data_IF_375941796349
#
_entry.id   IF_375941796349
#
_cell.length_a   1.000
_cell.length_b   1.000
_cell.length_c   1.000
_cell.angle_alpha   90.00
_cell.angle_beta   90.00
_cell.angle_gamma   90.00
#
_symmetry.space_group_name_H-M   'P 1'
#
loop_
_entity.id
_entity.type
_entity.pdbx_description
1 polymer ?
#
# COMPACT_ATOMS: atom_id res chain seq x y z
N UNK A 1 -2.96 -12.94 -10.21
CA UNK A 1 -1.62 -12.06 -9.63
C UNK A 1 -0.69 -11.42 -10.92
N UNK A 2 -0.39 -10.21 -11.00
CA UNK A 2 0.53 -9.72 -11.78
C UNK A 2 2.10 -10.19 -11.35
N UNK A 3 2.10 -9.84 -9.77
CA UNK A 3 3.34 -9.88 -9.19
C UNK A 3 3.37 -11.41 -9.20
N UNK A 4 2.76 -12.44 -9.09
CA UNK A 4 2.95 -13.83 -8.55
C UNK A 4 3.29 -14.24 -9.83
N UNK A 5 2.75 -13.59 -11.08
CA UNK A 5 2.89 -14.36 -12.83
C UNK A 5 4.47 -13.96 -12.87
N UNK A 6 4.88 -13.14 -12.22
CA UNK A 6 6.53 -12.43 -12.85
C UNK A 6 6.17 -11.12 -13.73
N UNK A 7 4.67 -10.65 -14.03
CA UNK A 7 4.80 -9.51 -14.85
C UNK A 7 5.14 -8.12 -14.47
N UNK A 8 4.88 -8.13 -13.49
CA UNK A 8 5.75 -6.75 -12.58
C UNK A 8 5.95 -7.09 -11.47
N UNK A 9 7.71 -6.35 -10.82
CA UNK A 9 8.13 -7.28 -9.70
C UNK A 9 7.02 -6.86 -8.38
N UNK A 10 6.48 -5.24 -8.57
CA UNK A 10 5.89 -4.41 -7.79
C UNK A 10 4.26 -4.05 -7.94
N UNK A 11 3.49 -4.30 -7.44
CA UNK A 11 1.75 -3.63 -7.41
C UNK A 11 1.23 -2.67 -6.75
N UNK A 12 0.22 -1.69 -6.78
CA UNK A 12 -0.65 -1.18 -6.03
C UNK A 12 -1.74 -1.94 -5.72
N UNK A 13 -2.56 -1.82 -4.76
CA UNK A 13 -4.22 -2.33 -4.47
C UNK A 13 -4.70 -1.45 -3.19
N UNK A 14 -5.74 -1.57 -3.46
CA UNK A 14 -6.68 -0.84 -2.14
C UNK A 14 -7.35 -1.78 -1.77
N UNK A 15 -7.09 -1.57 -0.10
CA UNK A 15 -7.80 -2.66 1.22
C UNK A 15 -8.98 -1.67 2.32
N UNK A 16 -10.24 -2.09 1.93
CA UNK A 16 -11.23 -1.86 2.78
C UNK A 16 -11.46 -2.85 3.96
N UNK A 17 -11.38 -3.91 3.87
CA UNK A 17 -11.49 -5.11 4.85
C UNK A 17 -10.38 -6.29 4.59
N UNK A 18 -10.00 -6.50 3.26
CA UNK A 18 -8.85 -7.66 2.88
C UNK A 18 -8.58 -7.92 1.38
N UNK A 19 -8.71 -6.51 0.61
CA UNK A 19 -8.63 -6.84 -0.69
C UNK A 19 -7.17 -6.41 -1.23
N UNK A 20 -5.80 -6.39 -0.20
CA UNK A 20 -4.73 -6.51 -0.69
C UNK A 20 -4.25 -7.96 0.30
N UNK A 21 -4.48 -8.44 1.82
CA UNK A 21 -3.64 -9.45 2.20
C UNK A 21 -4.12 -10.68 1.64
N UNK A 22 -5.97 -10.63 1.55
CA UNK A 22 -5.96 -11.84 1.01
C UNK A 22 -5.78 -12.31 -0.21
N UNK A 23 -6.06 -11.61 -1.43
CA UNK A 23 -5.25 -12.02 -2.81
C UNK A 23 -3.94 -12.55 -2.64
N UNK A 24 -3.35 -11.78 -1.72
CA UNK A 24 -1.96 -12.07 -1.64
C UNK A 24 -1.55 -12.97 -1.06
N UNK A 25 -2.42 -13.57 -0.23
CA UNK A 25 -2.35 -15.08 0.47
C UNK A 25 -2.55 -16.04 -0.46
N UNK A 26 -3.31 -15.94 -1.58
CA UNK A 26 -3.89 -16.96 -2.87
C UNK A 26 -2.73 -17.10 -3.80
N UNK A 27 -1.99 -16.24 -4.11
CA UNK A 27 -1.38 -16.27 -4.97
C UNK A 27 0.31 -16.33 -4.61
N UNK A 28 0.30 -16.33 -2.82
CA UNK A 28 1.92 -16.81 -2.67
C UNK A 28 3.05 -15.81 -2.70
N UNK A 29 2.21 -14.54 -2.34
CA UNK A 29 3.14 -13.41 -2.06
C UNK A 29 3.10 -12.71 -1.13
N UNK A 30 3.91 -11.64 -0.68
CA UNK A 30 3.62 -10.67 0.15
C UNK A 30 2.28 -9.65 -0.29
N UNK A 31 1.93 -9.62 1.27
CA UNK A 31 0.35 -8.04 0.80
C UNK A 31 0.40 -7.51 1.67
N UNK A 32 0.69 -6.16 1.57
CA UNK A 32 1.10 -4.89 2.56
C UNK A 32 -0.28 -4.33 2.66
N UNK A 33 -0.51 -3.83 3.68
CA UNK A 33 -2.07 -3.33 4.16
C UNK A 33 -1.13 -1.99 5.66
N UNK A 34 -1.17 -0.74 4.81
CA UNK A 34 -0.39 -0.05 5.83
C UNK A 34 -1.08 0.40 6.96
N UNK A 35 -0.51 1.23 8.16
CA UNK A 35 -1.48 1.87 8.92
C UNK A 35 -2.35 2.88 8.08
N UNK A 36 -3.55 2.94 8.62
CA UNK A 36 -4.96 4.68 8.19
C UNK A 36 -4.06 5.40 7.70
N UNK A 37 -4.08 5.79 6.99
CA UNK A 37 -3.50 7.42 6.40
C UNK A 37 -1.84 7.08 6.13
N UNK A 38 -1.24 6.15 6.40
CA UNK A 38 0.11 6.32 6.09
C UNK A 38 0.51 6.64 4.37
N UNK A 39 -0.20 6.16 3.23
CA UNK A 39 -0.60 6.39 2.23
C UNK A 39 -1.55 7.63 2.04
N UNK A 40 -1.46 8.17 0.76
CA UNK A 40 -2.62 9.43 0.31
C UNK A 40 -3.65 8.77 -0.48
N UNK A 41 -4.76 8.81 -0.01
CA UNK A 41 -5.56 7.83 -1.49
C UNK A 41 -6.25 9.33 -2.37
N UNK A 42 -5.59 10.21 -2.30
CA UNK A 42 -5.95 11.06 -3.88
C UNK A 42 -5.82 10.63 -4.78
N UNK A 43 -6.84 10.67 -5.37
CA UNK A 43 -7.65 10.15 -7.22
C UNK A 43 -7.89 8.53 -6.67
N UNK A 44 -7.90 7.51 -5.69
CA UNK A 44 -8.62 6.76 -5.67
C UNK A 44 -9.71 6.61 -5.29
N UNK A 45 -10.49 5.94 -6.19
CA UNK A 45 -11.98 5.74 -5.95
C UNK A 45 -12.68 4.99 -4.71
N UNK A 46 -13.26 5.64 -3.74
CA UNK A 46 -13.17 5.27 -2.10
C UNK A 46 -14.59 4.25 -2.07
N UNK A 47 -14.36 3.44 -1.92
CA UNK A 47 -15.65 2.52 -1.18
C UNK A 47 -16.11 2.77 0.17
N UNK A 48 -15.06 3.01 1.25
CA UNK A 48 -15.74 3.54 2.22
C UNK A 48 -14.01 4.41 3.05
N UNK A 49 -14.55 5.80 3.06
CA UNK A 49 -13.84 6.84 3.56
C UNK A 49 -12.81 6.81 4.85
N UNK A 50 -13.50 5.90 5.90
CA UNK A 50 -12.86 5.19 7.18
C UNK A 50 -12.02 3.79 6.88
N UNK A 51 -12.23 3.31 5.87
CA UNK A 51 -11.71 1.74 5.92
C UNK A 51 -11.00 1.71 4.64
N UNK A 52 -10.78 2.51 3.68
CA UNK A 52 -9.90 2.54 2.19
C UNK A 52 -8.16 2.43 3.24
N UNK A 53 -7.71 1.80 2.50
CA UNK A 53 -6.27 2.11 2.71
C UNK A 53 -5.78 1.67 1.05
N UNK A 54 -4.21 2.27 0.94
CA UNK A 54 -3.76 1.97 -0.28
C UNK A 54 -2.98 1.03 0.18
N UNK A 55 -2.06 -0.03 -0.40
CA UNK A 55 -1.54 -0.72 0.01
C UNK A 55 -0.73 -1.56 -1.22
N UNK A 56 0.04 -2.82 -1.13
CA UNK A 56 1.16 -3.09 -1.87
C UNK A 56 1.17 -4.82 -1.89
N UNK A 57 1.90 -5.14 -3.34
CA UNK A 57 1.98 -6.46 -3.52
C UNK A 57 3.42 -6.96 -4.05
N UNK A 58 4.18 -7.61 -3.62
CA UNK A 58 5.60 -7.64 -3.94
C UNK A 58 5.59 -9.10 -3.65
N UNK A 59 7.41 -9.67 -4.20
CA UNK A 59 7.06 -11.54 -4.15
C UNK A 59 8.57 -11.14 -3.01
N UNK A 60 8.84 -10.00 -2.34
CA UNK A 60 9.60 -9.04 -1.58
C UNK A 60 9.70 -8.49 -0.17
N UNK A 61 9.27 -8.68 1.01
CA UNK A 61 9.20 -7.83 2.24
C UNK A 61 10.28 -6.49 1.87
N UNK A 62 10.91 -6.32 1.45
CA UNK A 62 12.37 -5.35 1.00
C UNK A 62 11.83 -4.28 0.12
N UNK A 63 11.02 -4.97 -1.19
CA UNK A 63 10.28 -4.09 -2.18
C UNK A 63 9.21 -3.32 -1.70
N UNK A 64 8.68 -3.86 -1.04
CA UNK A 64 7.30 -3.31 -0.29
C UNK A 64 7.94 -1.89 0.58
N UNK A 65 8.77 -2.03 1.43
CA UNK A 65 9.82 -1.57 2.13
C UNK A 65 9.99 -0.16 1.51
N UNK A 66 11.26 -0.46 0.42
CA UNK A 66 11.73 0.12 -0.68
C UNK A 66 10.33 0.90 -1.24
N UNK A 67 9.01 0.24 -1.77
CA UNK A 67 8.29 1.19 -2.12
C UNK A 67 7.42 1.97 -0.99
N UNK A 68 7.26 1.97 -0.27
CA UNK A 68 6.50 2.30 1.28
C UNK A 68 7.34 3.78 1.24
N UNK A 69 8.87 3.71 1.26
CA UNK A 69 9.38 4.76 1.83
C UNK A 69 9.52 6.10 0.80
N UNK A 70 8.83 5.65 -0.80
CA UNK A 70 8.52 6.72 -1.48
C UNK A 70 7.78 7.18 -1.70
N UNK A 71 6.55 6.23 -1.52
CA UNK A 71 4.94 7.00 -1.60
C UNK A 71 4.27 7.07 0.23
N UNK A 72 4.99 7.04 0.86
CA UNK A 72 4.48 7.40 2.28
C UNK A 72 4.96 9.46 2.16
N UNK A 73 4.08 9.69 2.96
CA UNK A 73 4.30 11.47 3.16
C UNK A 73 2.77 12.29 3.27
N UNK A 74 3.36 13.55 3.15
CA UNK A 74 2.08 14.48 3.19
C UNK A 74 1.91 14.75 2.02
N UNK A 75 0.54 14.71 1.94
CA UNK A 75 -0.89 15.23 0.59
C UNK A 75 -1.91 15.89 1.32
N UNK A 76 -1.76 17.69 0.72
CA UNK A 76 -2.46 18.22 0.97
C UNK A 76 -4.03 18.32 0.51
N UNK A 77 -4.73 16.76 -0.48
CA UNK A 77 -5.96 16.66 -0.80
C UNK A 77 -6.28 15.77 0.01
N UNK A 78 -5.56 15.12 0.61
CA UNK A 78 -6.05 13.55 1.35
C UNK A 78 -6.52 14.16 2.90
N UNK A 79 -7.05 14.70 3.69
CA UNK A 79 -7.36 15.02 4.65
C UNK A 79 -7.19 13.89 6.18
N UNK A 80 -7.14 12.87 4.97
CA UNK A 80 -6.46 11.35 6.60
C UNK A 80 -5.60 11.01 6.23
N UNK A 81 -4.23 11.97 5.40
CA UNK A 81 -3.21 11.13 5.43
C UNK A 81 -2.45 11.35 6.88
N UNK A 82 -1.68 10.86 7.57
CA UNK A 82 -1.03 11.06 8.54
C UNK A 82 0.70 11.72 8.68
N UNK A 83 1.25 12.61 9.05
CA UNK A 83 2.33 12.52 8.86
C UNK A 83 3.30 11.83 9.74
N UNK A 84 3.45 10.65 8.93
CA UNK A 84 4.90 9.75 9.32
C UNK A 84 5.92 10.70 9.09
N UNK A 85 7.11 10.35 10.49
CA UNK A 85 8.38 11.29 9.84
C UNK A 85 8.99 10.98 9.33
N UNK A 86 9.33 10.71 8.01
CA UNK A 86 10.39 10.49 6.97
C UNK A 86 11.66 9.68 7.66
N UNK A 87 11.90 10.08 8.84
CA UNK A 87 13.03 9.51 9.27
C UNK A 87 13.64 7.82 9.67
N UNK A 88 11.70 7.37 9.66
CA UNK A 88 11.61 5.81 9.80
C UNK A 88 11.65 5.11 8.67
N UNK A 89 11.82 5.80 7.48
CA UNK A 89 11.90 5.27 6.26
C UNK A 89 12.92 5.97 5.71
N UNK A 90 14.38 5.30 6.10
CA UNK A 90 15.48 5.46 5.07
C UNK A 90 15.77 3.76 5.16
N UNK A 91 16.20 3.41 3.45
CA UNK A 91 16.73 2.73 3.22
C UNK A 91 17.90 1.89 4.07
#
# INVERSE_FOLDING_TARGET
>A
MAVAAGIVPLALGTQTQGSVIRPAAYCGIDGFKPTYGAIARTGVLPLAWSLDHAGMFATRVADIAYALALVTGADAADPHVSHVPSSVCRP
#
